data_IF_199790664797
#
_entry.id   IF_199790664797
#
_cell.length_a   1.000
_cell.length_b   1.000
_cell.length_c   1.000
_cell.angle_alpha   90.00
_cell.angle_beta   90.00
_cell.angle_gamma   90.00
#
_symmetry.space_group_name_H-M   'P 1'
#
loop_
_entity.id
_entity.type
_entity.pdbx_description
1 polymer ?
#
# COMPACT_ATOMS: atom_id res chain seq x y z
N UNK A 1 51.03 -44.22 43.89
CA UNK A 1 50.01 -44.71 44.10
C UNK A 1 49.65 -43.96 45.53
N UNK A 2 49.41 -42.85 45.95
CA UNK A 2 48.96 -42.32 47.18
C UNK A 2 47.41 -43.03 47.03
N UNK A 3 47.16 -43.01 48.36
CA UNK A 3 45.61 -43.33 48.47
C UNK A 3 45.29 -41.96 49.19
N UNK A 4 44.03 -41.08 48.87
CA UNK A 4 43.57 -40.17 49.22
C UNK A 4 42.36 -40.80 50.20
N UNK A 5 42.78 -39.81 51.62
CA UNK A 5 42.30 -40.31 52.98
C UNK A 5 41.47 -39.01 53.11
N UNK A 6 40.13 -39.35 53.88
CA UNK A 6 39.31 -38.60 54.23
C UNK A 6 40.20 -36.85 55.01
N UNK A 7 40.63 -37.68 55.85
CA UNK A 7 41.24 -36.29 56.23
C UNK A 7 42.00 -35.16 54.97
N UNK A 8 42.52 -35.69 53.69
CA UNK A 8 42.93 -35.19 52.58
C UNK A 8 41.73 -34.33 51.92
N UNK A 9 40.46 -34.78 51.89
CA UNK A 9 39.46 -33.98 51.45
C UNK A 9 38.62 -33.28 52.50
N UNK A 10 38.97 -32.79 53.55
CA UNK A 10 38.81 -31.90 54.24
C UNK A 10 39.84 -30.59 54.62
N UNK A 11 41.19 -31.00 54.25
CA UNK A 11 41.97 -29.68 53.49
C UNK A 11 41.82 -29.66 52.43
N UNK A 12 40.33 -29.82 51.52
CA UNK A 12 40.47 -28.86 49.95
C UNK A 12 39.87 -27.38 50.60
N UNK A 13 40.74 -26.46 50.30
CA UNK A 13 40.38 -25.11 50.32
C UNK A 13 38.98 -24.83 49.85
N UNK A 14 38.36 -24.28 50.93
CA UNK A 14 36.69 -23.70 50.18
C UNK A 14 36.85 -22.97 48.84
N UNK A 15 36.72 -23.50 48.07
CA UNK A 15 36.06 -22.91 46.62
C UNK A 15 35.64 -21.55 47.07
N UNK A 16 36.26 -20.80 46.79
CA UNK A 16 35.47 -19.03 47.19
C UNK A 16 34.32 -18.94 45.86
N UNK A 17 33.46 -18.70 46.86
CA UNK A 17 32.33 -18.48 46.10
C UNK A 17 32.44 -17.25 44.89
N UNK A 18 31.70 -17.92 43.73
CA UNK A 18 32.41 -16.69 42.07
C UNK A 18 31.62 -15.37 42.86
N UNK A 19 32.84 -14.27 42.54
CA UNK A 19 32.92 -12.99 42.59
C UNK A 19 31.06 -12.66 41.88
N UNK A 20 29.98 -11.80 42.45
CA UNK A 20 28.85 -12.01 42.82
C UNK A 20 28.92 -10.96 41.11
N UNK A 21 28.70 -11.39 40.06
CA UNK A 21 28.32 -10.73 38.91
C UNK A 21 27.95 -8.95 39.30
N UNK A 22 28.30 -7.89 39.21
CA UNK A 22 27.56 -6.41 39.36
C UNK A 22 26.33 -6.80 38.72
N UNK A 23 24.88 -6.44 39.49
CA UNK A 23 23.78 -6.31 38.85
C UNK A 23 24.25 -5.30 37.72
N UNK A 24 23.18 -5.40 36.86
CA UNK A 24 23.13 -4.20 35.49
C UNK A 24 22.52 -2.74 36.79
N UNK A 25 23.43 -1.53 36.65
CA UNK A 25 23.24 -0.32 37.28
C UNK A 25 21.86 0.25 36.88
N UNK A 26 20.95 0.38 37.95
CA UNK A 26 19.51 0.73 37.58
C UNK A 26 19.77 1.92 36.69
N UNK A 27 19.09 1.79 35.73
CA UNK A 27 19.06 3.25 34.43
C UNK A 27 19.15 4.57 34.91
N UNK A 28 20.26 5.21 34.37
CA UNK A 28 20.04 6.58 35.32
C UNK A 28 18.53 7.19 35.36
N UNK A 29 18.81 8.16 36.36
CA UNK A 29 17.24 9.06 36.65
C UNK A 29 16.57 9.95 35.17
N UNK A 30 17.62 10.08 34.31
CA UNK A 30 17.54 10.80 32.72
C UNK A 30 17.23 10.27 31.81
N UNK A 31 17.15 8.54 32.16
CA UNK A 31 17.26 7.75 30.50
C UNK A 31 15.37 7.53 30.79
N UNK A 32 14.42 7.62 29.77
CA UNK A 32 15.60 7.95 28.30
C UNK A 32 15.93 9.66 28.00
N UNK A 33 15.93 10.51 28.73
CA UNK A 33 15.52 11.76 28.74
C UNK A 33 14.88 12.91 28.51
N UNK A 34 15.16 14.00 28.52
CA UNK A 34 13.88 15.26 28.27
C UNK A 34 12.60 14.34 27.13
N UNK A 35 11.71 14.49 27.09
CA UNK A 35 10.69 14.29 26.70
C UNK A 35 9.71 15.20 26.30
N UNK A 36 9.17 15.26 25.21
CA UNK A 36 7.70 16.21 25.16
C UNK A 36 6.75 15.30 24.57
N UNK A 37 5.68 15.25 25.41
CA UNK A 37 4.24 14.72 25.68
C UNK A 37 3.43 15.15 24.86
N UNK A 38 2.49 15.19 23.54
CA UNK A 38 1.49 15.48 23.02
C UNK A 38 0.46 14.72 22.72
N UNK A 39 -0.77 15.10 23.40
CA UNK A 39 -1.98 14.20 22.72
C UNK A 39 -2.56 14.34 21.58
N UNK A 40 -3.00 13.07 21.08
CA UNK A 40 -3.20 12.93 19.49
C UNK A 40 -4.73 14.00 19.24
N UNK A 41 -4.85 14.76 18.64
CA UNK A 41 -5.52 15.82 18.41
C UNK A 41 -6.47 15.98 16.60
N UNK A 42 -7.56 16.32 16.41
CA UNK A 42 -8.09 16.51 15.68
C UNK A 42 -8.07 15.54 14.17
N UNK A 43 -7.84 15.54 12.97
CA UNK A 43 -7.62 14.71 12.30
C UNK A 43 -6.41 13.02 12.83
N UNK A 44 -5.88 13.04 12.83
CA UNK A 44 -4.52 12.56 13.36
C UNK A 44 -5.65 11.82 14.76
N UNK A 45 -5.97 12.13 15.23
CA UNK A 45 -6.74 11.19 16.27
C UNK A 45 -8.23 10.17 15.60
N UNK A 46 -8.91 11.17 14.46
CA UNK A 46 -9.34 10.13 13.65
C UNK A 46 -8.83 9.19 13.09
N UNK A 47 -7.69 9.57 12.11
CA UNK A 47 -7.12 8.31 11.80
C UNK A 47 -6.65 7.63 12.43
N UNK A 48 -5.81 7.70 13.30
CA UNK A 48 -4.96 7.17 14.34
C UNK A 48 -6.62 5.36 14.86
N UNK A 49 -7.95 5.94 14.65
CA UNK A 49 -8.84 5.39 15.56
C UNK A 49 -9.07 4.39 14.81
N UNK A 50 -9.38 4.92 12.59
CA UNK A 50 -9.65 3.92 11.78
C UNK A 50 -8.56 3.20 11.60
N UNK A 51 -7.22 3.11 11.40
CA UNK A 51 -6.29 2.23 11.40
C UNK A 51 -6.41 0.95 12.50
N UNK A 52 -6.74 1.54 13.46
CA UNK A 52 -6.56 0.36 14.06
C UNK A 52 -8.17 -0.52 14.33
N UNK A 53 -9.04 0.09 14.06
CA UNK A 53 -10.42 -0.42 13.41
C UNK A 53 -10.52 -1.32 12.63
N UNK A 54 -9.56 -0.95 11.48
CA UNK A 54 -9.16 -1.49 9.64
C UNK A 54 -8.64 -2.72 10.24
N UNK A 55 -7.51 -2.99 10.93
CA UNK A 55 -6.82 -3.52 11.29
C UNK A 55 -7.62 -5.12 12.53
N UNK A 56 -8.06 -4.48 13.33
CA UNK A 56 -8.89 -5.44 14.22
C UNK A 56 -10.26 -6.20 13.59
N UNK A 57 -10.64 -5.64 12.65
CA UNK A 57 -12.08 -5.63 12.47
C UNK A 57 -12.02 -6.69 11.00
N UNK A 58 -10.58 -6.79 10.38
CA UNK A 58 -10.66 -7.46 8.96
C UNK A 58 -9.38 -8.33 9.01
N UNK A 59 -9.09 -9.55 8.08
CA UNK A 59 -8.64 -10.33 8.56
C UNK A 59 -7.33 -10.24 6.95
N UNK A 60 -6.65 -8.89 7.21
CA UNK A 60 -5.78 -8.42 5.77
C UNK A 60 -4.28 -9.49 5.75
N UNK A 61 -4.63 -9.87 4.49
CA UNK A 61 -3.55 -10.32 3.59
C UNK A 61 -2.83 -9.95 2.68
N UNK A 62 -1.64 -9.60 2.66
CA UNK A 62 -1.07 -8.48 1.30
C UNK A 62 -0.63 -9.50 0.20
N UNK A 63 -0.54 -9.25 -1.31
CA UNK A 63 -0.45 -10.25 -1.69
C UNK A 63 0.45 -9.37 -2.91
N UNK A 64 2.02 -9.46 -3.11
CA UNK A 64 2.63 -8.53 -4.28
C UNK A 64 2.74 -9.38 -5.58
N UNK A 65 3.04 -8.39 -6.55
CA UNK A 65 3.49 -8.87 -7.77
C UNK A 65 4.05 -7.47 -8.19
N UNK A 66 4.74 -8.09 -9.83
CA UNK A 66 4.87 -6.62 -10.29
C UNK A 66 4.49 -6.90 -11.88
N UNK A 67 3.90 -5.66 -12.11
CA UNK A 67 4.08 -5.68 -13.69
C UNK A 67 4.85 -4.95 -14.68
N UNK A 68 5.40 -5.65 -16.07
CA UNK A 68 6.74 -4.63 -16.83
C UNK A 68 5.92 -3.28 -17.05
N UNK A 69 6.89 -2.26 -17.14
CA UNK A 69 6.08 -1.07 -17.07
C UNK A 69 6.40 -0.50 -18.92
N UNK A 70 7.12 -0.95 -19.62
CA UNK A 70 7.24 -0.68 -20.65
C UNK A 70 6.00 0.00 -21.18
N UNK A 71 5.02 -0.49 -21.25
CA UNK A 71 3.33 -0.30 -21.92
C UNK A 71 3.31 0.91 -21.40
N UNK A 72 3.16 1.35 -20.32
CA UNK A 72 2.68 2.33 -19.34
C UNK A 72 3.76 3.12 -19.33
N UNK A 73 4.69 3.27 -19.49
CA UNK A 73 5.65 4.21 -19.59
C UNK A 73 6.10 4.69 -21.07
N UNK A 74 6.27 4.06 -22.38
CA UNK A 74 5.81 4.50 -23.71
C UNK A 74 4.36 4.64 -23.64
N UNK A 75 3.22 5.00 -23.56
CA UNK A 75 2.10 5.77 -23.59
C UNK A 75 2.48 6.60 -23.05
N UNK A 76 2.50 7.05 -21.38
CA UNK A 76 2.84 8.28 -20.49
C UNK A 76 4.19 9.27 -21.35
N UNK A 77 4.98 9.18 -22.10
CA UNK A 77 5.81 9.56 -22.93
C UNK A 77 4.85 10.29 -24.19
N UNK A 78 4.57 9.29 -24.45
CA UNK A 78 3.70 10.06 -25.65
C UNK A 78 2.38 11.14 -25.23
N UNK A 79 1.85 10.61 -24.56
CA UNK A 79 0.75 11.66 -24.22
C UNK A 79 1.41 12.87 -23.19
N UNK A 80 2.87 12.99 -22.98
CA UNK A 80 3.12 14.08 -22.16
C UNK A 80 3.55 14.61 -23.11
N UNK A 81 4.45 14.35 -24.47
CA UNK A 81 4.65 15.10 -25.65
C UNK A 81 3.83 15.34 -26.62
N UNK A 82 2.29 15.16 -26.52
CA UNK A 82 1.34 15.26 -27.20
C UNK A 82 0.77 16.89 -27.60
N UNK A 83 0.18 17.36 -28.23
CA UNK A 83 0.00 18.69 -28.61
C UNK A 83 -0.57 19.43 -27.19
N UNK A 84 -0.51 20.15 -26.96
CA UNK A 84 -1.07 21.00 -25.49
C UNK A 84 -2.69 21.16 -25.66
N UNK A 85 -3.05 21.42 -27.26
CA UNK A 85 -4.70 21.52 -27.11
C UNK A 85 -5.19 20.56 -27.29
N UNK A 86 -4.95 18.95 -26.88
CA UNK A 86 -5.32 17.57 -26.53
C UNK A 86 -6.13 17.90 -25.28
N UNK A 87 -4.66 18.34 -24.45
CA UNK A 87 -4.82 18.83 -23.26
C UNK A 87 -4.42 17.02 -22.54
N UNK A 88 -3.79 16.05 -22.83
CA UNK A 88 -3.22 14.84 -22.81
C UNK A 88 -2.00 15.10 -21.70
N UNK A 89 -1.08 16.17 -22.00
CA UNK A 89 0.20 16.19 -21.25
C UNK A 89 0.43 15.92 -19.62
N UNK A 90 -0.83 16.38 -19.34
CA UNK A 90 -0.97 16.18 -17.87
C UNK A 90 -1.27 15.06 -16.97
N UNK A 91 -1.68 13.87 -17.89
CA UNK A 91 -1.65 12.55 -18.08
C UNK A 91 -0.81 11.89 -16.75
N UNK A 92 -0.73 11.38 -15.64
CA UNK A 92 0.54 11.05 -15.16
C UNK A 92 0.36 9.14 -15.21
N UNK A 93 1.27 8.98 -14.84
CA UNK A 93 1.62 7.15 -14.62
C UNK A 93 0.17 6.67 -13.17
N UNK A 94 0.26 7.80 -12.12
CA UNK A 94 -0.63 7.10 -11.59
C UNK A 94 -1.89 7.17 -12.22
N UNK A 95 -2.27 8.47 -12.58
CA UNK A 95 -3.77 8.33 -13.29
C UNK A 95 -4.03 7.08 -14.43
N UNK A 96 -3.12 6.70 -15.27
CA UNK A 96 -2.88 5.07 -15.99
C UNK A 96 -3.17 4.18 -14.95
N UNK A 97 -2.64 4.08 -14.07
CA UNK A 97 -3.00 3.16 -12.85
C UNK A 97 -4.28 2.86 -12.41
N UNK A 98 -4.54 3.83 -11.72
CA UNK A 98 -5.80 3.93 -11.31
C UNK A 98 -6.88 3.65 -12.32
N UNK A 99 -6.93 4.11 -13.67
CA UNK A 99 -7.54 3.48 -14.58
C UNK A 99 -7.57 2.48 -14.93
N UNK A 100 -6.94 1.51 -15.50
CA UNK A 100 -6.53 0.14 -15.49
C UNK A 100 -7.04 -0.80 -14.06
N UNK A 101 -7.17 -0.09 -12.67
CA UNK A 101 -8.11 -0.47 -11.72
C UNK A 101 -9.59 -0.40 -11.94
N UNK A 102 -9.83 0.39 -12.35
CA UNK A 102 -11.38 0.90 -12.12
C UNK A 102 -11.81 -0.06 -13.16
N UNK A 103 -11.17 -0.58 -14.16
CA UNK A 103 -11.44 -1.42 -15.86
C UNK A 103 -11.20 -2.82 -14.99
N UNK A 104 -10.44 -2.87 -14.55
CA UNK A 104 -10.36 -4.36 -13.67
C UNK A 104 -11.28 -4.70 -12.87
N UNK A 105 -11.66 -3.91 -12.04
CA UNK A 105 -12.52 -4.33 -10.86
C UNK A 105 -13.66 -4.85 -11.67
N UNK A 106 -14.34 -3.87 -12.80
CA UNK A 106 -15.59 -4.44 -13.36
C UNK A 106 -15.93 -6.31 -13.28
N UNK A 107 -14.80 -7.10 -13.14
CA UNK A 107 -14.71 -8.53 -13.36
C UNK A 107 -14.60 -9.13 -12.32
N UNK A 108 -14.49 -8.39 -10.86
CA UNK A 108 -13.97 -8.87 -9.84
C UNK A 108 -15.19 -8.00 -8.63
N UNK A 109 -16.42 -8.11 -8.74
CA UNK A 109 -17.19 -7.66 -7.63
C UNK A 109 -17.28 -7.66 -6.50
N UNK A 110 -16.49 -8.63 -5.77
CA UNK A 110 -15.92 -9.41 -4.49
C UNK A 110 -14.87 -7.60 -3.95
N UNK A 111 -14.07 -7.39 -4.79
CA UNK A 111 -12.91 -6.31 -4.70
C UNK A 111 -13.79 -5.01 -4.56
N UNK A 112 -15.06 -5.02 -5.28
CA UNK A 112 -16.11 -3.45 -5.47
C UNK A 112 -16.89 -3.57 -4.23
N UNK A 113 -16.05 -3.40 -2.78
CA UNK A 113 -17.65 -3.95 -2.43
C UNK A 113 -17.41 -3.27 -1.09
N UNK A 114 -18.15 -3.90 0.29
CA UNK A 114 -17.89 -3.09 1.60
C UNK A 114 -18.23 -4.36 2.26
N UNK A 115 -17.68 -4.55 3.38
CA UNK A 115 -18.26 -5.42 3.89
C UNK A 115 -18.50 -4.94 5.46
N UNK A 116 -19.98 -4.78 6.23
CA UNK A 116 -19.99 -4.33 7.17
C UNK A 116 -21.46 -5.03 8.19
N UNK A 117 -20.60 -5.01 9.33
CA UNK A 117 -21.76 -6.01 10.32
C UNK A 117 -21.99 -7.86 9.43
N UNK A 118 -20.76 -8.31 9.15
CA UNK A 118 -20.87 -9.75 8.31
C UNK A 118 -22.20 -9.43 7.18
N UNK A 119 -22.45 -8.02 6.60
CA UNK A 119 -22.92 -8.43 5.26
C UNK A 119 -21.55 -7.76 4.30
N UNK A 120 -21.60 -8.49 3.28
CA UNK A 120 -21.07 -8.21 1.99
C UNK A 120 -21.82 -7.55 0.78
N UNK A 121 -22.14 -6.19 0.88
CA UNK A 121 -22.70 -5.35 -0.55
C UNK A 121 -21.83 -4.80 -1.54
N UNK A 122 -21.86 -5.74 -2.88
CA UNK A 122 -21.20 -5.86 -3.98
C UNK A 122 -21.46 -4.59 -4.49
N UNK A 123 -20.83 -4.15 -5.36
CA UNK A 123 -21.18 -2.43 -6.36
C UNK A 123 -21.16 -2.51 -7.80
N UNK A 124 -21.77 -2.53 -8.81
CA UNK A 124 -21.48 -2.56 -9.85
C UNK A 124 -20.73 -1.06 -10.84
N UNK A 125 -21.43 0.08 -9.75
CA UNK A 125 -20.20 0.94 -10.37
C UNK A 125 -19.18 1.13 -9.25
N UNK A 126 -17.86 1.24 -9.86
CA UNK A 126 -16.27 1.91 -9.20
C UNK A 126 -16.25 3.06 -9.31
N UNK A 127 -16.45 3.25 -7.27
CA UNK A 127 -15.96 4.37 -7.08
C UNK A 127 -14.98 4.39 -5.99
N UNK A 128 -13.72 4.99 -7.02
CA UNK A 128 -12.58 5.07 -7.04
C UNK A 128 -11.82 6.26 -6.21
N UNK A 129 -11.40 5.37 -4.57
CA UNK A 129 -10.27 6.11 -3.44
C UNK A 129 -8.76 6.64 -4.24
N UNK A 130 -8.07 7.22 -4.43
CA UNK A 130 -6.78 7.34 -4.25
C UNK A 130 -6.54 8.47 -2.72
N UNK A 131 -5.06 7.85 -2.15
CA UNK A 131 -4.81 8.56 -1.44
C UNK A 131 -4.07 9.28 -1.89
N UNK A 132 -4.05 10.96 -1.03
CA UNK A 132 -3.65 12.08 -1.31
C UNK A 132 -2.86 12.66 -0.17
N UNK A 133 -1.44 12.79 -0.57
CA UNK A 133 -0.85 13.60 0.79
C UNK A 133 -1.36 15.18 1.43
N UNK A 134 -1.06 15.87 1.86
CA UNK A 134 -2.06 17.02 2.04
C UNK A 134 -1.72 17.57 3.44
N UNK A 135 -1.14 19.18 3.52
CA UNK A 135 -0.77 19.41 4.71
C UNK A 135 -1.38 19.30 5.83
N UNK A 136 -2.82 18.94 6.08
CA UNK A 136 -3.63 18.42 6.40
C UNK A 136 -3.50 16.69 7.50
N UNK A 137 -2.87 15.95 6.69
CA UNK A 137 -2.58 14.83 6.32
C UNK A 137 -3.38 13.97 5.44
N UNK A 138 -2.91 12.66 5.50
CA UNK A 138 -3.79 11.88 4.27
C UNK A 138 -5.10 12.11 4.29
N UNK A 139 -5.74 12.39 2.60
CA UNK A 139 -6.78 12.16 2.51
C UNK A 139 -7.25 11.38 1.50
N UNK A 140 -8.12 10.72 1.35
CA UNK A 140 -8.93 10.25 0.06
C UNK A 140 -9.78 10.04 -0.71
N UNK A 141 -9.69 10.88 -1.55
CA UNK A 141 -10.47 11.38 -2.27
C UNK A 141 -11.06 10.77 -3.33
N UNK A 142 -12.29 10.56 -3.53
CA UNK A 142 -13.02 9.65 -4.48
C UNK A 142 -13.94 9.88 -5.79
N UNK A 143 -12.57 9.15 -6.92
CA UNK A 143 -13.24 9.42 -8.49
C UNK A 143 -14.75 8.68 -8.25
N UNK A 144 -15.65 9.28 -8.52
CA UNK A 144 -17.39 8.89 -8.25
C UNK A 144 -17.38 8.23 -10.02
N UNK A 145 -17.71 6.94 -10.02
CA UNK A 145 -18.33 6.13 -11.53
C UNK A 145 -17.02 6.21 -12.49
N UNK A 146 -15.95 5.54 -11.66
CA UNK A 146 -14.62 5.74 -12.64
C UNK A 146 -14.62 5.05 -13.60
N UNK A 147 -15.20 3.97 -13.92
CA UNK A 147 -15.83 2.59 -14.91
C UNK A 147 -15.77 3.50 -15.95
N UNK A 148 -16.90 4.57 -15.75
CA UNK A 148 -17.52 5.10 -16.81
C UNK A 148 -16.84 6.75 -17.46
N UNK A 149 -15.80 7.17 -17.08
CA UNK A 149 -15.05 7.83 -17.47
C UNK A 149 -13.86 7.77 -18.50
N UNK A 150 -13.85 8.57 -19.86
CA UNK A 150 -12.32 7.75 -20.61
C UNK A 150 -11.23 8.89 -19.80
N UNK A 151 -10.00 8.13 -20.39
CA UNK A 151 -8.63 8.52 -19.69
C UNK A 151 -8.54 9.99 -19.22
N UNK A 152 -8.57 10.75 -20.57
CA UNK A 152 -8.51 12.20 -20.20
C UNK A 152 -9.57 13.03 -19.08
N UNK A 153 -11.07 12.84 -18.84
CA UNK A 153 -11.54 12.98 -17.87
C UNK A 153 -11.47 12.41 -16.63
N UNK A 154 -11.22 11.06 -16.47
CA UNK A 154 -10.84 10.68 -15.55
C UNK A 154 -9.55 11.26 -14.88
N UNK A 155 -8.53 11.47 -16.15
CA UNK A 155 -7.04 12.65 -15.22
C UNK A 155 -7.64 13.98 -14.86
N UNK A 156 -8.55 14.45 -15.32
CA UNK A 156 -9.03 15.91 -14.99
C UNK A 156 -9.32 15.71 -14.03
N UNK A 157 -10.52 15.01 -13.88
CA UNK A 157 -11.47 14.91 -12.26
C UNK A 157 -10.18 14.55 -11.24
N UNK A 158 -9.15 13.30 -11.36
CA UNK A 158 -8.23 13.16 -10.43
C UNK A 158 -7.53 14.25 -9.48
N UNK A 159 -7.14 15.30 -10.47
CA UNK A 159 -6.49 16.25 -10.53
C UNK A 159 -7.30 17.25 -9.56
N UNK A 160 -8.46 17.21 -10.08
CA UNK A 160 -9.36 18.45 -9.52
C UNK A 160 -9.24 18.14 -8.32
N UNK A 161 -9.99 16.70 -8.06
CA UNK A 161 -10.11 15.99 -6.37
C UNK A 161 -8.90 16.31 -5.70
N UNK A 162 -7.60 15.92 -6.03
CA UNK A 162 -6.20 15.98 -5.50
C UNK A 162 -6.14 17.70 -4.93
N UNK A 163 -6.11 18.66 -6.46
CA UNK A 163 -5.80 20.28 -6.12
C UNK A 163 -7.03 20.63 -4.90
N UNK A 164 -8.18 20.46 -4.91
CA UNK A 164 -9.43 20.33 -4.21
C UNK A 164 -9.30 20.21 -2.46
N UNK A 165 -8.31 18.56 -2.71
CA UNK A 165 -7.40 17.91 -1.20
C UNK A 165 -6.85 18.72 -0.36
N UNK A 166 -5.71 19.49 -1.26
CA UNK A 166 -4.44 19.97 -0.71
C UNK A 166 -5.02 21.05 -0.46
N UNK A 167 -6.15 21.91 -1.08
CA UNK A 167 -6.00 23.48 -0.86
C UNK A 167 -7.30 23.38 0.16
N UNK A 168 -7.62 22.42 0.67
CA UNK A 168 -9.02 22.53 1.53
C UNK A 168 -10.00 22.88 0.96
N UNK A 169 -10.26 22.89 -0.04
CA UNK A 169 -11.55 23.25 -0.37
C UNK A 169 -12.72 22.19 -1.35
N UNK A 170 -11.85 20.87 -1.10
CA UNK A 170 -12.83 19.70 -1.49
C UNK A 170 -13.64 19.46 -0.25
N UNK A 171 -15.23 19.21 -0.97
CA UNK A 171 -16.96 18.96 -0.20
C UNK A 171 -16.20 17.79 0.29
N UNK A 172 -16.56 17.70 1.54
CA UNK A 172 -16.74 16.39 2.12
C UNK A 172 -17.13 15.51 1.55
N UNK A 173 -18.32 15.43 0.72
CA UNK A 173 -18.75 14.08 0.02
C UNK A 173 -18.20 13.29 -0.73
N UNK A 174 -16.66 14.11 -1.02
CA UNK A 174 -15.99 13.63 -1.93
C UNK A 174 -14.78 12.70 -1.02
N UNK A 175 -14.77 12.56 -0.25
CA UNK A 175 -14.05 11.67 0.93
C UNK A 175 -14.63 10.40 1.50
N UNK A 176 -15.68 10.21 0.97
CA UNK A 176 -16.71 9.03 1.41
C UNK A 176 -17.57 8.55 0.33
N UNK A 177 -18.05 6.64 0.12
CA UNK A 177 -18.21 6.29 -0.72
C UNK A 177 -17.60 5.82 -1.73
N UNK A 178 -16.00 5.45 -1.55
CA UNK A 178 -15.46 4.67 -2.22
C UNK A 178 -15.62 3.53 -1.88
N UNK A 179 -15.52 2.60 -2.99
CA UNK A 179 -15.74 1.58 -3.27
C UNK A 179 -14.37 0.44 -3.33
N UNK A 180 -13.40 0.88 -3.40
CA UNK A 180 -11.55 0.70 -4.13
C UNK A 180 -10.78 1.73 -3.52
N UNK A 181 -9.66 1.38 -2.77
CA UNK A 181 -8.79 2.58 -2.57
C UNK A 181 -7.41 2.32 -3.56
N UNK A 182 -6.67 2.83 -3.81
CA UNK A 182 -5.59 2.71 -4.21
C UNK A 182 -4.23 4.18 -3.63
N UNK A 183 -3.38 3.54 -3.12
CA UNK A 183 -2.35 4.38 -1.93
C UNK A 183 -1.49 4.19 -2.70
N UNK A 184 -0.66 5.08 -3.26
CA UNK A 184 0.87 5.03 -4.62
C UNK A 184 1.69 5.92 -3.42
N UNK A 185 3.01 4.89 -3.58
CA UNK A 185 4.18 5.78 -2.35
C UNK A 185 5.25 5.46 -3.29
N UNK A 186 4.95 5.09 -4.46
CA UNK A 186 6.45 4.86 -5.64
C UNK A 186 7.11 6.25 -5.45
N UNK A 187 7.01 7.06 -5.54
CA UNK A 187 7.77 8.01 -5.91
C UNK A 187 8.93 8.24 -4.56
N UNK A 188 8.68 7.42 -3.60
CA UNK A 188 9.74 7.89 -2.49
C UNK A 188 9.90 6.81 -2.42
N UNK A 189 10.55 5.71 -3.25
CA UNK A 189 11.78 4.46 -3.67
C UNK A 189 10.93 3.26 -3.13
N UNK A 190 9.62 3.35 -2.07
CA UNK A 190 9.42 2.23 -2.12
C UNK A 190 8.96 1.36 -3.01
N UNK A 191 9.33 -0.10 -2.59
CA UNK A 191 8.89 -1.19 -3.00
C UNK A 191 7.92 -1.71 -3.52
N UNK A 192 7.70 -2.18 -2.42
CA UNK A 192 6.43 -3.29 -1.75
C UNK A 192 6.25 -2.41 -0.11
N UNK A 193 4.88 -2.65 0.05
CA UNK A 193 4.50 -2.19 1.60
C UNK A 193 3.06 -3.22 1.72
N UNK A 194 2.40 -2.92 3.03
CA UNK A 194 1.01 -3.07 3.25
C UNK A 194 0.30 -2.06 3.64
N UNK A 195 -0.27 -1.99 2.84
CA UNK A 195 -1.50 -0.76 2.83
C UNK A 195 -2.50 -1.42 3.48
N UNK A 196 -3.00 -0.14 4.90
CA UNK A 196 -4.34 -0.82 5.49
C UNK A 196 -5.32 -0.79 4.60
N UNK A 197 -6.59 -1.44 4.96
CA UNK A 197 -7.81 -1.32 4.43
C UNK A 197 -8.56 -0.10 4.49
N UNK A 198 -8.71 0.43 3.74
CA UNK A 198 -9.85 1.87 4.17
C UNK A 198 -11.09 1.18 4.79
N UNK A 199 -11.40 1.19 5.38
CA UNK A 199 -13.16 0.64 5.93
C UNK A 199 -14.37 1.19 5.46
N UNK A 200 -15.17 0.92 5.29
CA UNK A 200 -15.89 -0.50 4.79
C UNK A 200 -15.31 -1.69 3.89
N UNK A 201 -14.40 -1.16 2.84
CA UNK A 201 -13.87 -1.82 1.45
C UNK A 201 -13.37 -3.33 2.29
N UNK A 202 -13.11 -3.93 1.20
CA UNK A 202 -12.74 -5.07 1.08
C UNK A 202 -11.39 -5.71 0.59
N UNK A 203 -11.23 -4.43 0.15
CA UNK A 203 -9.53 -4.23 -0.30
C UNK A 203 -9.08 -2.82 -1.03
N UNK A 204 -7.51 -3.14 -0.78
CA UNK A 204 -6.73 -1.72 -1.33
C UNK A 204 -5.16 -2.17 -2.09
N UNK A 205 -5.39 -1.26 -2.68
CA UNK A 205 -3.82 -1.56 -3.77
C UNK A 205 -2.85 -0.67 -3.63
N UNK A 206 -1.77 -0.68 -3.01
CA UNK A 206 -0.56 -0.57 -2.95
C UNK A 206 0.20 -0.24 -4.76
N UNK A 207 1.03 0.87 -4.28
CA UNK A 207 1.73 0.83 -5.92
C UNK A 207 3.36 1.23 -5.66
N UNK A 208 4.01 0.82 -5.57
CA UNK A 208 5.16 1.16 -5.58
C UNK A 208 6.23 1.31 -6.50
N UNK A 209 7.55 1.88 -6.30
CA UNK A 209 8.44 2.05 -7.78
C UNK A 209 8.44 1.59 -8.48
N UNK A 210 8.81 2.02 -9.67
CA UNK A 210 9.48 1.35 -11.00
C UNK A 210 10.90 1.08 -10.44
N UNK A 211 11.31 -0.45 -10.49
CA UNK A 211 12.87 -0.60 -10.37
C UNK A 211 13.05 -1.71 -11.41
N UNK A 212 14.45 -1.50 -11.81
CA UNK A 212 14.64 -2.37 -13.00
C UNK A 212 15.25 -3.40 -12.49
N UNK A 213 14.80 -4.69 -13.39
CA UNK A 213 15.16 -5.86 -12.83
C UNK A 213 15.45 -6.93 -13.65
N UNK A 214 16.53 -8.10 -12.95
CA UNK A 214 17.32 -8.58 -14.25
C UNK A 214 15.88 -9.71 -15.36
N UNK A 215 16.00 -9.87 -16.50
CA UNK A 215 14.73 -10.63 -17.01
C UNK A 215 15.85 -11.06 -18.24
N UNK A 216 15.02 -12.68 -17.75
CA UNK A 216 15.60 -13.64 -19.37
C UNK A 216 14.43 -13.35 -20.35
N UNK A 217 15.30 -12.64 -21.43
CA UNK A 217 14.58 -13.09 -23.16
C UNK A 217 14.18 -14.02 -23.52
N UNK A 218 13.41 -14.45 -24.69
CA UNK A 218 13.12 -15.51 -25.52
C UNK A 218 14.18 -15.75 -25.76
N UNK A 219 15.63 -15.81 -26.34
CA UNK A 219 16.30 -16.15 -27.11
C UNK A 219 17.78 -16.59 -25.83
N UNK A 220 17.37 -16.94 -24.54
CA UNK A 220 18.33 -16.95 -23.42
C UNK A 220 19.25 -15.53 -22.84
N UNK A 221 19.08 -14.52 -23.42
CA UNK A 221 19.80 -13.43 -23.34
C UNK A 221 19.63 -12.64 -21.67
N UNK A 222 19.95 -11.89 -20.59
CA UNK A 222 19.96 -11.44 -19.27
C UNK A 222 19.98 -10.06 -19.77
N UNK A 223 18.51 -9.59 -19.79
CA UNK A 223 18.28 -8.09 -20.01
C UNK A 223 18.03 -7.36 -18.33
N UNK A 224 17.64 -6.17 -18.99
CA UNK A 224 16.81 -5.28 -17.83
C UNK A 224 15.44 -5.26 -17.98
N UNK A 225 14.42 -5.13 -17.45
CA UNK A 225 13.17 -4.51 -17.25
C UNK A 225 12.78 -3.45 -16.47
N UNK A 226 12.33 -2.44 -16.00
CA UNK A 226 11.59 -1.71 -15.77
C UNK A 226 10.29 -2.34 -14.99
N UNK A 227 10.57 -2.65 -13.94
CA UNK A 227 8.91 -3.59 -13.22
C UNK A 227 8.40 -2.80 -12.37
N UNK A 228 7.01 -2.27 -12.52
CA UNK A 228 6.30 -1.57 -11.36
C UNK A 228 5.38 -2.31 -10.34
N UNK A 229 6.31 -2.26 -9.02
CA UNK A 229 5.82 -3.26 -8.11
C UNK A 229 4.15 -2.56 -7.72
N UNK A 230 3.68 -4.01 -7.09
CA UNK A 230 1.89 -3.72 -6.78
C UNK A 230 1.98 -4.36 -5.52
N UNK A 231 1.04 -3.98 -4.67
CA UNK A 231 0.90 -5.00 -3.25
C UNK A 231 -0.60 -4.80 -2.90
N UNK A 232 -1.16 -6.00 -3.12
CA UNK A 232 -2.79 -5.74 -2.74
C UNK A 232 -3.35 -6.50 -1.37
N UNK A 233 -3.72 -6.06 -0.23
CA UNK A 233 -4.42 -5.69 0.49
C UNK A 233 -5.23 -6.17 0.64
N UNK A 234 -6.27 -7.28 0.85
CA UNK A 234 -7.62 -8.16 0.73
C UNK A 234 -8.33 -8.28 2.25
N UNK A 235 -9.29 -8.59 2.23
CA UNK A 235 -9.76 -8.99 3.62
C UNK A 235 -10.60 -10.45 3.70
N UNK A 236 -9.71 -11.22 4.20
CA UNK A 236 -9.40 -12.35 3.91
C UNK A 236 -10.49 -13.50 4.50
N UNK A 237 -11.41 -12.41 5.00
CA UNK A 237 -12.82 -12.98 5.14
C UNK A 237 -13.57 -13.11 4.19
N UNK A 238 -13.44 -12.28 3.05
CA UNK A 238 -14.77 -12.88 2.04
C UNK A 238 -13.70 -13.01 0.99
N UNK A 239 -12.39 -12.87 0.54
CA UNK A 239 -11.69 -13.17 -0.26
C UNK A 239 -10.37 -13.35 0.03
N UNK A 240 -10.47 -14.82 -0.90
CA UNK A 240 -9.34 -16.30 -1.06
C UNK A 240 -8.11 -15.41 -1.76
N UNK A 241 -7.29 -15.71 -1.06
CA UNK A 241 -5.95 -15.06 -1.84
C UNK A 241 -5.55 -16.01 -3.37
N UNK A 242 -6.47 -16.94 -4.00
CA UNK A 242 -6.45 -17.21 -5.18
C UNK A 242 -7.22 -16.63 -6.02
N UNK A 243 -8.51 -15.59 -5.44
CA UNK A 243 -8.90 -14.32 -6.12
C UNK A 243 -8.39 -13.74 -5.86
N UNK A 244 -7.41 -13.19 -5.05
CA UNK A 244 -6.60 -11.80 -5.45
C UNK A 244 -5.47 -11.94 -6.22
N UNK A 245 -4.59 -13.33 -6.20
CA UNK A 245 -3.92 -13.74 -7.44
C UNK A 245 -4.36 -13.59 -8.82
N UNK A 246 -5.49 -13.72 -9.01
CA UNK A 246 -6.42 -13.98 -10.37
C UNK A 246 -6.38 -12.37 -10.39
N UNK A 247 -7.09 -11.73 -9.60
CA UNK A 247 -6.79 -10.29 -9.75
C UNK A 247 -6.15 -9.62 -10.07
N UNK A 248 -4.76 -9.81 -9.66
CA UNK A 248 -3.44 -9.14 -9.79
C UNK A 248 -2.90 -9.75 -11.13
N UNK A 249 -3.19 -10.61 -11.70
CA UNK A 249 -2.57 -11.32 -13.03
C UNK A 249 -3.46 -10.40 -13.97
N UNK A 250 -4.50 -10.36 -13.76
CA UNK A 250 -5.79 -9.40 -15.09
C UNK A 250 -5.33 -8.13 -14.85
N UNK A 251 -4.62 -7.31 -13.84
CA UNK A 251 -4.54 -6.00 -13.38
C UNK A 251 -3.31 -5.67 -14.24
N UNK A 252 -2.15 -6.88 -14.20
CA UNK A 252 -0.89 -6.40 -14.64
C UNK A 252 -1.18 -6.47 -15.87
N UNK A 253 -1.74 -7.72 -16.56
CA UNK A 253 -2.10 -7.48 -17.95
C UNK A 253 -2.52 -6.31 -18.64
N UNK A 254 -3.87 -5.53 -17.83
CA UNK A 254 -4.29 -4.17 -18.26
C UNK A 254 -3.06 -3.51 -17.64
N UNK A 255 -2.20 -3.31 -17.16
CA UNK A 255 -1.15 -2.20 -16.97
C UNK A 255 -0.27 -2.16 -17.86
N UNK A 256 0.25 -3.83 -18.67
CA UNK A 256 1.05 -4.27 -19.22
C UNK A 256 0.37 -3.79 -20.86
N UNK A 257 -0.82 -3.69 -21.35
CA UNK A 257 -1.24 -3.74 -22.50
C UNK A 257 -1.92 -2.34 -22.19
N UNK A 258 -1.36 -1.31 -21.65
CA UNK A 258 -2.34 -0.44 -21.17
C UNK A 258 -2.73 0.64 -22.64
N UNK A 259 -2.24 0.29 -23.59
CA UNK A 259 -2.18 1.49 -25.03
C UNK A 259 -3.56 0.63 -25.61
N UNK A 260 -4.06 -0.88 -25.37
CA UNK A 260 -5.52 -1.27 -25.69
C UNK A 260 -6.40 -0.99 -24.56
N UNK A 261 -5.71 -1.11 -23.27
CA UNK A 261 -6.93 -0.98 -22.05
C UNK A 261 -7.77 0.71 -22.17
N UNK A 262 -7.11 1.60 -22.64
CA UNK A 262 -7.81 2.97 -22.33
C UNK A 262 -8.72 3.37 -23.60
N UNK A 263 -9.12 2.39 -24.37
CA UNK A 263 -9.66 1.89 -25.71
C UNK A 263 -11.21 1.72 -25.03
N UNK A 264 -11.13 0.78 -23.87
CA UNK A 264 -12.46 -0.04 -23.52
C UNK A 264 -13.19 0.74 -22.39
#
# INVERSE_FOLDING_TARGET
GGRVSVADANRAPEASAPAAVPAPAAPAADFPGASTSSPLKGVRKVVAKRMMESLTSTAQLTLNTTANAAGILALRKKVKNADEALGLNRITLNDLVCFAVSRTLLKYPVFNAHLEDGVLTEFEQVHLGFACDTPRGLLVPVIRSAQSLGLKAFSDEAKRLAGGAIDGTLPPDYLGGGTFTVSNIGSFGIETFTPVINLPQTAILGVGAITPRPALAPDGTVGVEQRLNLSLTIDHQVIDGADGARFLRDLVAAIENIDVTVLA
#
